data_IF_748159901383
#
_entry.id   IF_748159901383
#
_cell.length_a   1.000
_cell.length_b   1.000
_cell.length_c   1.000
_cell.angle_alpha   90.00
_cell.angle_beta   90.00
_cell.angle_gamma   90.00
#
_symmetry.space_group_name_H-M   'P 1'
#
loop_
_entity.id
_entity.type
_entity.pdbx_description
1 polymer ?
#
# COMPACT_ATOMS: atom_id res chain seq x y z
N UNK A 1 -5.67 21.22 -51.79
CA UNK A 1 -7.00 20.33 -51.43
C UNK A 1 -7.79 20.47 -50.06
N UNK A 2 -8.76 20.50 -50.43
CA UNK A 2 -9.19 21.06 -48.61
C UNK A 2 -9.18 19.96 -47.52
N UNK A 3 -8.83 20.14 -46.38
CA UNK A 3 -8.59 18.72 -45.32
C UNK A 3 -10.00 18.41 -45.05
N UNK A 4 -9.93 16.76 -44.85
CA UNK A 4 -10.69 16.20 -44.13
C UNK A 4 -11.70 16.68 -42.76
N UNK A 5 -10.88 17.31 -42.22
CA UNK A 5 -11.41 17.71 -40.88
C UNK A 5 -12.33 19.30 -41.16
N UNK A 6 -11.58 20.16 -42.15
CA UNK A 6 -12.58 21.37 -42.32
C UNK A 6 -13.95 20.79 -43.62
N UNK A 7 -13.34 19.62 -44.10
CA UNK A 7 -15.04 19.03 -44.49
C UNK A 7 -15.89 18.96 -43.72
N UNK A 8 -15.28 18.06 -42.32
CA UNK A 8 -16.50 17.53 -41.68
C UNK A 8 -16.39 18.90 -40.41
N UNK A 9 -16.13 19.92 -40.97
CA UNK A 9 -16.49 21.16 -39.81
C UNK A 9 -16.04 20.97 -38.52
N UNK A 10 -15.16 20.09 -38.21
CA UNK A 10 -14.64 19.88 -37.03
C UNK A 10 -12.82 19.97 -36.79
N UNK A 11 -12.54 20.66 -35.31
CA UNK A 11 -10.93 20.64 -34.98
C UNK A 11 -10.40 19.35 -35.55
N UNK A 12 -8.92 19.87 -35.84
CA UNK A 12 -7.91 18.16 -36.04
C UNK A 12 -8.03 17.53 -34.47
N UNK A 13 -8.25 18.08 -33.47
CA UNK A 13 -7.94 17.49 -32.00
C UNK A 13 -9.61 16.83 -31.61
N UNK A 14 -10.48 16.78 -32.85
CA UNK A 14 -11.77 16.22 -32.57
C UNK A 14 -11.72 14.58 -32.12
N UNK A 15 -12.67 13.98 -31.07
CA UNK A 15 -12.60 12.58 -30.47
C UNK A 15 -13.67 12.23 -32.05
N UNK A 16 -13.07 11.11 -31.99
CA UNK A 16 -14.26 9.81 -33.05
C UNK A 16 -15.97 10.14 -32.82
N UNK A 17 -16.55 10.70 -31.30
CA UNK A 17 -17.73 10.49 -31.14
C UNK A 17 -18.16 12.06 -32.25
N UNK A 18 -17.27 13.11 -32.06
CA UNK A 18 -17.45 14.64 -32.20
C UNK A 18 -17.36 14.31 -34.21
N UNK A 19 -16.90 13.36 -34.34
CA UNK A 19 -16.48 13.09 -36.09
C UNK A 19 -17.52 12.29 -36.43
N UNK A 20 -18.46 11.81 -35.73
CA UNK A 20 -19.52 10.77 -35.71
C UNK A 20 -20.76 11.59 -36.07
N UNK A 21 -20.76 12.50 -35.05
CA UNK A 21 -22.14 13.86 -34.87
C UNK A 21 -21.95 14.44 -36.12
N UNK A 22 -20.81 15.46 -36.34
CA UNK A 22 -20.42 16.00 -37.65
C UNK A 22 -21.04 15.42 -38.78
N UNK A 23 -20.52 14.28 -39.00
CA UNK A 23 -20.57 14.04 -39.97
C UNK A 23 -22.33 13.06 -40.56
N UNK A 24 -22.88 12.66 -39.33
CA UNK A 24 -24.70 12.83 -39.46
C UNK A 24 -25.10 13.80 -39.60
N UNK A 25 -25.19 14.95 -38.90
CA UNK A 25 -25.35 16.56 -39.56
C UNK A 25 -25.67 16.67 -40.84
N UNK A 26 -24.27 16.53 -41.05
CA UNK A 26 -23.83 16.87 -42.57
C UNK A 26 -24.29 16.14 -44.11
N UNK A 27 -24.66 14.82 -43.30
CA UNK A 27 -25.13 13.64 -44.50
C UNK A 27 -26.93 13.94 -44.37
N UNK A 28 -27.17 14.08 -43.30
CA UNK A 28 -28.97 14.63 -43.43
C UNK A 28 -28.96 16.23 -44.17
N UNK A 29 -27.88 16.54 -43.80
CA UNK A 29 -28.16 18.38 -45.08
C UNK A 29 -28.00 18.09 -46.12
N UNK A 30 -26.96 17.64 -46.64
CA UNK A 30 -27.18 17.19 -48.27
C UNK A 30 -27.25 16.09 -48.55
N UNK A 31 -28.43 15.40 -48.19
CA UNK A 31 -28.88 14.15 -48.56
C UNK A 31 -30.04 14.70 -50.06
N UNK A 32 -29.67 13.82 -50.71
CA UNK A 32 -30.79 14.09 -52.60
C UNK A 32 -31.80 13.90 -52.09
N UNK A 33 -32.55 13.33 -51.09
CA UNK A 33 -33.51 13.77 -50.79
C UNK A 33 -34.37 14.53 -50.56
N UNK A 34 -33.72 15.01 -49.69
CA UNK A 34 -34.08 16.66 -48.94
C UNK A 34 -33.45 18.00 -49.80
N UNK A 35 -32.19 17.66 -50.60
CA UNK A 35 -31.84 18.84 -51.13
C UNK A 35 -30.98 18.53 -52.71
N UNK A 36 -32.27 19.35 -53.58
CA UNK A 36 -32.44 18.79 -54.65
C UNK A 36 -31.22 19.65 -55.71
N UNK A 37 -29.76 19.75 -55.07
CA UNK A 37 -29.02 20.84 -56.39
C UNK A 37 -28.28 20.33 -56.77
N UNK A 38 -27.53 20.48 -58.14
CA UNK A 38 -26.60 19.37 -58.46
C UNK A 38 -25.15 20.01 -58.39
N UNK A 39 -24.90 20.69 -57.04
CA UNK A 39 -23.60 20.74 -56.84
C UNK A 39 -23.37 19.73 -55.56
N UNK A 40 -24.40 19.56 -54.97
CA UNK A 40 -24.16 18.67 -53.54
C UNK A 40 -23.69 17.05 -53.61
N UNK A 41 -23.33 16.22 -55.18
CA UNK A 41 -23.21 15.06 -54.78
C UNK A 41 -21.94 14.73 -54.80
N UNK A 42 -21.42 16.00 -55.70
CA UNK A 42 -19.85 15.55 -55.48
C UNK A 42 -19.76 16.00 -53.66
N UNK A 43 -20.17 17.16 -53.40
CA UNK A 43 -19.91 17.32 -51.70
C UNK A 43 -20.33 16.46 -50.77
N UNK A 44 -20.82 15.68 -51.47
CA UNK A 44 -21.47 14.34 -50.47
C UNK A 44 -20.61 13.24 -50.48
N UNK A 45 -19.97 13.06 -51.57
CA UNK A 45 -18.93 11.91 -51.76
C UNK A 45 -17.78 12.45 -51.38
N UNK A 46 -17.05 13.95 -50.94
CA UNK A 46 -16.55 14.24 -50.08
C UNK A 46 -16.75 14.25 -48.47
N UNK A 47 -17.29 14.09 -47.86
CA UNK A 47 -18.20 14.08 -46.74
C UNK A 47 -17.88 12.62 -46.13
N UNK A 48 -18.89 11.60 -47.10
CA UNK A 48 -18.48 10.26 -47.01
C UNK A 48 -17.09 9.57 -46.95
N UNK A 49 -15.98 10.07 -47.76
CA UNK A 49 -14.38 9.94 -47.75
C UNK A 49 -13.76 10.37 -46.80
N UNK A 50 -14.52 11.67 -45.97
CA UNK A 50 -13.67 12.47 -45.02
C UNK A 50 -14.14 11.53 -44.22
N UNK A 51 -14.92 10.89 -43.52
CA UNK A 51 -15.70 10.49 -42.42
C UNK A 51 -15.00 8.88 -42.31
N UNK A 52 -14.95 8.29 -43.36
CA UNK A 52 -14.16 6.60 -43.58
C UNK A 52 -12.95 7.29 -43.32
N UNK A 53 -11.96 7.98 -43.58
CA UNK A 53 -10.63 7.92 -42.95
C UNK A 53 -10.72 8.56 -42.07
N UNK A 54 -11.05 9.22 -41.31
CA UNK A 54 -11.08 10.31 -39.91
C UNK A 54 -11.68 8.82 -38.71
N UNK A 55 -12.55 8.73 -39.44
CA UNK A 55 -13.57 7.69 -38.22
C UNK A 55 -12.70 6.54 -37.68
N UNK A 56 -12.20 5.92 -38.24
CA UNK A 56 -10.91 4.87 -37.75
C UNK A 56 -9.83 5.49 -37.87
N UNK A 57 -9.24 4.52 -36.42
CA UNK A 57 -8.11 5.28 -35.74
C UNK A 57 -6.85 5.20 -36.55
N UNK A 58 -6.52 4.43 -36.92
CA UNK A 58 -5.35 3.52 -37.97
C UNK A 58 -5.29 4.31 -39.29
N UNK A 59 -6.47 4.28 -39.71
CA UNK A 59 -6.41 5.06 -41.08
C UNK A 59 -6.42 7.10 -40.91
N UNK A 60 -6.96 7.43 -39.66
CA UNK A 60 -7.20 8.64 -39.19
C UNK A 60 -5.00 8.88 -38.78
N UNK A 61 -4.89 8.23 -38.66
CA UNK A 61 -3.26 8.59 -38.34
C UNK A 61 -2.45 8.74 -39.33
N UNK A 62 -2.53 7.47 -40.25
CA UNK A 62 -2.27 7.53 -41.60
C UNK A 62 -2.23 8.94 -42.37
N UNK A 63 -3.51 9.46 -42.31
CA UNK A 63 -4.15 10.62 -42.69
C UNK A 63 -2.89 11.80 -42.27
N UNK A 64 -2.72 11.91 -40.96
CA UNK A 64 -2.49 12.65 -40.20
C UNK A 64 -0.23 13.06 -40.63
N UNK A 65 0.08 11.72 -40.51
CA UNK A 65 0.82 11.55 -41.01
C UNK A 65 1.60 11.43 -42.70
N UNK A 66 0.31 12.40 -42.98
CA UNK A 66 0.41 12.14 -45.11
C UNK A 66 1.07 11.31 -45.63
N UNK A 67 1.03 10.22 -45.17
CA UNK A 67 1.26 8.65 -45.62
C UNK A 67 -0.34 8.21 -46.37
N UNK A 68 -1.36 8.78 -46.65
CA UNK A 68 -2.54 8.74 -47.23
C UNK A 68 -2.21 9.11 -48.67
N UNK A 69 -2.22 7.59 -49.39
CA UNK A 69 -2.76 7.02 -50.61
C UNK A 69 -4.02 7.24 -51.65
N UNK A 70 -4.12 8.72 -52.19
CA UNK A 70 -5.54 9.11 -53.08
C UNK A 70 -5.54 7.95 -54.06
N UNK A 71 -4.61 7.08 -54.33
CA UNK A 71 -4.67 6.40 -56.13
C UNK A 71 -5.14 5.53 -56.10
N UNK A 72 -6.26 4.22 -55.15
CA UNK A 72 -6.80 3.07 -55.25
C UNK A 72 -8.10 3.59 -54.71
N UNK A 73 -8.63 4.89 -55.54
CA UNK A 73 -10.05 4.60 -54.97
C UNK A 73 -10.86 4.96 -56.89
N UNK A 74 -10.93 3.94 -57.64
CA UNK A 74 -11.61 3.31 -58.76
C UNK A 74 -12.09 2.36 -58.35
N UNK A 75 -12.89 2.17 -57.48
CA UNK A 75 -14.19 1.41 -57.89
C UNK A 75 -15.13 1.79 -58.88
N UNK A 76 -15.26 0.90 -60.02
CA UNK A 76 -16.61 1.63 -60.85
C UNK A 76 -17.83 1.25 -60.19
N UNK A 77 -18.50 2.45 -60.47
CA UNK A 77 -19.83 2.57 -60.27
C UNK A 77 -20.53 2.52 -61.31
N UNK A 78 -20.89 0.59 -61.44
CA UNK A 78 -21.68 0.40 -62.56
C UNK A 78 -23.01 0.66 -61.88
N UNK A 79 -23.54 1.13 -62.31
CA UNK A 79 -25.58 1.65 -62.50
C UNK A 79 -25.96 0.17 -62.43
N UNK A 80 -26.72 -0.03 -61.58
CA UNK A 80 -27.45 -1.44 -61.65
C UNK A 80 -28.12 -1.36 -62.82
N UNK A 81 -28.80 -2.46 -63.31
CA UNK A 81 -29.46 -2.56 -64.69
C UNK A 81 -30.91 -2.32 -64.04
N UNK A 82 -31.45 -1.62 -64.81
CA UNK A 82 -33.02 -1.31 -64.73
C UNK A 82 -34.03 -2.58 -64.23
N UNK A 83 -34.37 -2.05 -63.76
CA UNK A 83 -35.22 -2.63 -62.48
C UNK A 83 -36.26 -3.75 -63.73
N UNK A 84 -35.66 -5.01 -63.41
CA UNK A 84 -36.55 -6.09 -64.35
C UNK A 84 -37.80 -6.11 -63.18
N UNK A 85 -39.26 -6.07 -64.11
CA UNK A 85 -40.11 -6.38 -63.21
C UNK A 85 -40.45 -8.12 -62.64
N UNK A 86 -39.76 -7.40 -61.28
CA UNK A 86 -40.19 -8.57 -60.00
C UNK A 86 -41.31 -8.70 -60.20
N UNK A 87 -42.12 -9.92 -60.23
CA UNK A 87 -43.33 -10.24 -59.75
C UNK A 87 -43.32 -9.67 -58.72
N UNK A 88 -44.75 -8.85 -58.26
CA UNK A 88 -44.85 -8.45 -56.77
C UNK A 88 -44.28 -8.86 -55.56
N UNK A 89 -43.42 -8.63 -54.85
CA UNK A 89 -42.58 -9.51 -53.80
C UNK A 89 -43.67 -10.01 -53.11
N UNK A 90 -43.28 -11.70 -53.45
CA UNK A 90 -44.07 -12.48 -52.57
C UNK A 90 -43.74 -11.80 -51.19
N UNK A 91 -44.64 -11.51 -50.48
CA UNK A 91 -45.04 -11.11 -49.39
C UNK A 91 -44.91 -11.92 -48.68
N UNK A 92 -43.79 -12.41 -48.40
CA UNK A 92 -43.39 -12.74 -47.30
C UNK A 92 -43.08 -11.38 -46.66
N UNK A 93 -44.48 -11.77 -45.50
CA UNK A 93 -44.68 -10.92 -44.59
C UNK A 93 -43.63 -11.76 -43.88
N UNK A 94 -42.19 -10.86 -43.41
CA UNK A 94 -41.27 -11.08 -42.93
C UNK A 94 -42.03 -11.28 -41.58
N UNK A 95 -42.54 -12.63 -40.89
CA UNK A 95 -43.00 -12.59 -39.77
C UNK A 95 -42.02 -12.01 -38.84
N UNK A 96 -41.41 -11.45 -38.28
CA UNK A 96 -41.30 -11.12 -36.59
C UNK A 96 -42.16 -12.25 -36.26
N UNK A 97 -40.98 -13.26 -36.53
CA UNK A 97 -40.96 -14.47 -35.38
C UNK A 97 -41.04 -13.92 -34.28
N UNK A 98 -41.92 -13.19 -33.50
CA UNK A 98 -41.48 -12.54 -32.43
C UNK A 98 -41.05 -14.48 -31.76
N UNK A 99 -39.68 -13.66 -31.04
CA UNK A 99 -39.15 -15.06 -30.48
C UNK A 99 -40.08 -15.16 -29.39
N UNK A 100 -39.98 -15.83 -29.35
CA UNK A 100 -41.40 -17.05 -28.23
C UNK A 100 -41.02 -16.17 -27.02
N UNK A 101 -42.54 -15.35 -27.37
CA UNK A 101 -42.97 -14.62 -25.75
C UNK A 101 -42.86 -15.62 -24.86
N UNK A 102 -41.42 -15.25 -24.00
CA UNK A 102 -41.33 -15.72 -23.03
C UNK A 102 -42.80 -15.10 -21.67
N UNK A 103 -43.01 -16.17 -21.04
CA UNK A 103 -44.00 -15.52 -19.93
C UNK A 103 -42.82 -14.64 -18.92
N UNK A 104 -43.51 -13.57 -18.13
CA UNK A 104 -42.68 -12.85 -16.98
C UNK A 104 -42.37 -14.12 -16.11
N UNK A 105 -43.25 -15.23 -16.03
CA UNK A 105 -43.01 -16.25 -15.00
C UNK A 105 -41.76 -16.96 -15.57
N UNK A 106 -41.80 -17.46 -16.81
CA UNK A 106 -40.64 -18.16 -17.18
C UNK A 106 -38.94 -17.40 -17.18
N UNK A 107 -39.58 -16.00 -17.28
CA UNK A 107 -38.22 -14.99 -17.14
C UNK A 107 -37.87 -14.92 -15.71
N UNK A 108 -38.82 -14.61 -14.87
CA UNK A 108 -37.94 -14.67 -13.56
C UNK A 108 -37.52 -15.62 -12.90
N UNK A 109 -37.82 -17.13 -13.56
CA UNK A 109 -37.72 -18.19 -13.31
C UNK A 109 -36.23 -18.63 -13.95
N UNK A 110 -36.10 -18.02 -15.14
CA UNK A 110 -34.39 -17.90 -15.57
C UNK A 110 -33.39 -16.92 -14.82
N UNK A 111 -34.02 -15.95 -14.65
CA UNK A 111 -33.16 -14.94 -13.52
C UNK A 111 -32.80 -15.40 -12.55
N UNK A 112 -33.82 -16.13 -11.87
CA UNK A 112 -33.72 -16.94 -10.22
C UNK A 112 -32.29 -18.48 -10.49
N UNK A 113 -32.69 -19.16 -12.14
CA UNK A 113 -31.57 -20.31 -12.16
C UNK A 113 -30.32 -19.33 -12.35
N UNK A 114 -30.04 -18.30 -13.40
CA UNK A 114 -28.99 -17.86 -13.45
C UNK A 114 -28.39 -16.90 -12.19
N UNK A 115 -29.27 -16.27 -11.17
CA UNK A 115 -28.91 -16.31 -10.05
C UNK A 115 -28.06 -17.36 -9.32
N UNK A 116 -28.78 -18.73 -8.90
CA UNK A 116 -28.77 -19.44 -8.40
C UNK A 116 -27.16 -20.15 -8.53
N UNK A 117 -26.78 -20.16 -10.18
CA UNK A 117 -25.55 -20.54 -10.60
C UNK A 117 -24.52 -19.58 -10.10
N UNK A 118 -24.94 -18.10 -10.49
CA UNK A 118 -23.79 -17.06 -10.08
C UNK A 118 -23.19 -17.38 -8.47
N UNK A 119 -24.32 -17.22 -8.10
CA UNK A 119 -24.27 -17.87 -6.65
C UNK A 119 -23.42 -18.81 -6.17
N UNK A 120 -23.53 -20.22 -6.88
CA UNK A 120 -23.05 -21.50 -6.40
C UNK A 120 -21.35 -21.52 -6.78
N UNK A 121 -21.28 -20.41 -8.09
CA UNK A 121 -19.85 -20.47 -8.25
C UNK A 121 -18.69 -19.56 -7.36
N UNK A 122 -19.47 -18.25 -6.76
CA UNK A 122 -18.98 -17.13 -5.84
C UNK A 122 -18.70 -17.85 -4.39
N UNK A 123 -19.79 -18.90 -4.39
CA UNK A 123 -19.47 -19.97 -2.81
C UNK A 123 -18.51 -20.50 -3.19
N UNK A 124 -18.10 -21.03 -4.42
CA UNK A 124 -17.01 -22.32 -4.53
C UNK A 124 -15.73 -21.76 -4.90
N UNK A 125 -15.70 -19.89 -5.33
CA UNK A 125 -14.33 -19.78 -5.32
C UNK A 125 -14.17 -18.92 -4.20
N UNK A 126 -15.26 -18.49 -3.35
CA UNK A 126 -14.78 -18.17 -1.57
C UNK A 126 -14.62 -19.29 -1.05
N UNK A 127 -14.46 -20.71 -0.97
CA UNK A 127 -14.54 -21.69 -0.24
C UNK A 127 -12.73 -22.26 -0.97
N UNK A 128 -12.64 -22.16 -2.04
CA UNK A 128 -11.50 -22.59 -2.30
C UNK A 128 -10.34 -21.53 -2.22
N UNK A 129 -10.63 -20.24 -2.04
CA UNK A 129 -9.77 -18.90 -1.47
C UNK A 129 -9.61 -19.15 0.08
N UNK A 130 -10.46 -19.90 0.67
CA UNK A 130 -10.41 -20.00 2.26
C UNK A 130 -9.68 -21.48 2.39
N UNK A 131 -9.73 -22.67 1.57
CA UNK A 131 -8.60 -23.92 1.77
C UNK A 131 -7.30 -23.55 1.39
N UNK A 132 -7.18 -22.83 0.53
CA UNK A 132 -5.58 -22.65 -0.16
C UNK A 132 -4.86 -21.87 0.84
N UNK A 133 -5.70 -20.53 1.39
CA UNK A 133 -5.10 -19.40 2.63
C UNK A 133 -4.58 -20.88 3.84
N UNK A 134 -5.60 -21.44 4.11
CA UNK A 134 -5.58 -22.38 5.25
C UNK A 134 -3.89 -23.47 5.18
N UNK A 135 -3.83 -24.04 3.89
CA UNK A 135 -2.91 -24.78 2.97
C UNK A 135 -1.76 -24.45 2.97
N UNK A 136 -1.80 -23.00 2.59
CA UNK A 136 0.08 -22.11 2.60
C UNK A 136 0.28 -21.56 3.84
N UNK A 137 -0.67 -21.49 4.82
CA UNK A 137 -0.02 -20.96 6.33
C UNK A 137 0.54 -22.43 7.12
N UNK A 138 0.04 -23.79 6.72
CA UNK A 138 0.40 -24.66 7.39
C UNK A 138 1.86 -25.08 6.86
N UNK A 139 1.90 -25.14 5.68
CA UNK A 139 3.07 -24.93 4.66
C UNK A 139 4.24 -24.09 5.38
N UNK A 140 3.77 -22.67 5.51
CA UNK A 140 4.64 -22.16 5.72
C UNK A 140 5.49 -22.06 7.60
N UNK A 141 4.66 -22.58 8.59
CA UNK A 141 4.54 -23.54 9.64
C UNK A 141 5.23 -24.19 9.80
N UNK A 142 5.32 -25.07 8.72
CA UNK A 142 6.69 -26.57 8.59
C UNK A 142 7.94 -25.77 8.38
N UNK A 143 7.65 -24.60 6.98
CA UNK A 143 9.14 -24.01 6.70
C UNK A 143 9.32 -23.62 8.03
N UNK A 144 9.01 -23.13 8.65
CA UNK A 144 9.04 -22.03 10.35
C UNK A 144 10.03 -23.26 10.97
N UNK A 145 9.63 -24.37 11.63
CA UNK A 145 9.73 -25.72 12.02
C UNK A 145 11.24 -26.13 11.47
N UNK A 146 11.27 -26.10 10.09
CA UNK A 146 12.56 -26.32 9.64
C UNK A 146 13.75 -25.46 9.54
N UNK A 147 13.36 -24.33 10.44
CA UNK A 147 14.37 -22.66 10.49
C UNK A 147 14.53 -22.24 8.68
N UNK A 148 13.84 -22.54 7.96
CA UNK A 148 13.69 -22.11 6.41
C UNK A 148 13.11 -20.76 5.99
N UNK A 149 13.65 -19.50 6.92
CA UNK A 149 12.32 -18.52 7.26
C UNK A 149 12.11 -17.70 5.65
N UNK A 150 13.03 -17.85 5.20
CA UNK A 150 12.70 -16.96 3.79
C UNK A 150 11.57 -17.61 2.68
N UNK A 151 11.36 -19.54 2.53
CA UNK A 151 10.30 -20.63 2.39
C UNK A 151 9.69 -20.01 3.00
N UNK A 152 8.91 -19.78 4.35
CA UNK A 152 8.01 -19.57 5.06
C UNK A 152 7.00 -18.35 4.69
N UNK A 153 8.45 -17.01 4.39
CA UNK A 153 7.46 -16.01 4.01
C UNK A 153 6.65 -16.25 2.36
N UNK A 154 7.45 -16.87 1.93
CA UNK A 154 6.94 -17.54 0.36
C UNK A 154 5.42 -17.89 0.44
N UNK A 155 5.44 -18.99 1.65
CA UNK A 155 4.16 -19.82 1.76
C UNK A 155 3.12 -19.00 2.54
N UNK A 156 3.65 -18.25 3.90
CA UNK A 156 2.87 -16.97 4.39
C UNK A 156 2.26 -15.71 2.88
N UNK A 157 2.62 -15.65 1.74
CA UNK A 157 2.72 -14.55 1.17
C UNK A 157 1.42 -14.97 0.42
N UNK A 158 1.63 -16.68 0.15
CA UNK A 158 0.66 -17.41 -0.74
C UNK A 158 -0.71 -17.28 0.19
N UNK A 159 -0.44 -17.54 1.30
CA UNK A 159 -1.87 -17.48 2.39
C UNK A 159 -2.55 -16.27 2.10
N UNK A 160 -1.76 -15.23 2.28
CA UNK A 160 -2.68 -13.82 2.39
C UNK A 160 -3.38 -13.68 1.09
N UNK A 161 -4.76 -14.13 1.04
CA UNK A 161 -5.48 -13.90 0.27
C UNK A 161 -7.00 -12.65 0.54
N UNK A 162 -7.55 -12.24 -0.35
CA UNK A 162 -8.80 -11.31 -0.15
C UNK A 162 -9.87 -12.43 0.78
N UNK A 163 -10.34 -12.25 1.79
CA UNK A 163 -11.51 -13.52 2.33
C UNK A 163 -10.83 -14.71 3.06
N UNK A 164 -9.33 -15.25 2.90
CA UNK A 164 -8.76 -15.97 3.50
C UNK A 164 -8.60 -16.29 4.91
N UNK A 165 -8.77 -17.11 5.85
CA UNK A 165 -9.39 -17.04 7.14
C UNK A 165 -8.37 -17.16 7.75
N UNK A 166 -6.53 -17.33 7.20
CA UNK A 166 -5.28 -17.38 7.83
C UNK A 166 -4.78 -15.92 7.70
N UNK A 167 -4.97 -14.77 6.47
CA UNK A 167 -4.72 -13.67 5.96
C UNK A 167 -3.61 -12.70 6.78
N UNK A 168 -4.47 -12.59 8.02
CA UNK A 168 -3.80 -12.00 8.99
C UNK A 168 -3.04 -12.32 9.85
N UNK A 169 -2.55 -13.71 9.99
CA UNK A 169 -1.84 -14.94 10.63
C UNK A 169 -0.71 -15.08 10.30
N UNK A 170 -0.99 -15.32 8.91
CA UNK A 170 -0.28 -15.19 8.01
C UNK A 170 0.62 -13.96 7.68
N UNK A 171 -0.25 -12.38 7.86
CA UNK A 171 0.82 -11.66 8.01
C UNK A 171 1.69 -11.01 8.78
N UNK A 172 0.99 -11.85 10.28
CA UNK A 172 1.55 -11.02 11.65
C UNK A 172 2.88 -12.25 11.28
N UNK A 173 3.12 -13.56 11.06
CA UNK A 173 4.28 -14.37 10.56
C UNK A 173 5.13 -13.61 10.15
N UNK A 174 4.46 -13.59 8.95
CA UNK A 174 5.31 -12.55 7.82
C UNK A 174 6.64 -11.43 8.11
N UNK A 175 5.68 -10.49 9.21
CA UNK A 175 6.48 -9.59 9.65
C UNK A 175 7.20 -9.82 10.89
N UNK A 176 6.74 -10.72 11.97
CA UNK A 176 7.35 -11.23 12.89
C UNK A 176 9.14 -11.64 12.69
N UNK A 177 8.90 -12.69 11.16
CA UNK A 177 10.09 -13.24 10.61
C UNK A 177 10.81 -12.20 9.53
N UNK A 178 10.14 -11.25 9.38
CA UNK A 178 10.90 -9.98 8.82
C UNK A 178 11.68 -9.03 9.98
N UNK A 179 11.20 -9.16 10.89
CA UNK A 179 11.75 -8.17 12.08
C UNK A 179 12.76 -9.18 12.31
N UNK A 180 12.87 -10.43 12.63
CA UNK A 180 13.86 -11.01 13.09
C UNK A 180 15.28 -10.70 11.82
N UNK A 181 14.61 -10.88 10.92
CA UNK A 181 15.65 -10.68 9.63
C UNK A 181 16.04 -9.40 9.67
N UNK A 182 15.82 -8.38 10.37
CA UNK A 182 16.04 -6.83 10.26
C UNK A 182 15.39 -6.09 9.06
N UNK A 183 14.37 -6.79 8.60
CA UNK A 183 13.71 -6.79 7.05
C UNK A 183 12.76 -5.27 7.60
N UNK A 184 12.67 -4.47 7.77
CA UNK A 184 11.59 -3.51 8.38
C UNK A 184 10.92 -2.76 7.04
N UNK A 185 11.67 -2.67 6.12
CA UNK A 185 10.47 -2.44 5.00
C UNK A 185 9.17 -3.28 4.83
N UNK A 186 9.87 -4.67 4.48
CA UNK A 186 8.59 -5.95 4.46
C UNK A 186 8.45 -6.15 5.26
N UNK A 187 8.39 -5.53 6.49
CA UNK A 187 7.42 -5.84 7.83
C UNK A 187 6.40 -4.94 7.84
N UNK A 188 6.97 -3.40 7.36
CA UNK A 188 5.86 -2.84 7.13
C UNK A 188 4.77 -3.13 5.80
N UNK A 189 4.82 -3.59 5.09
CA UNK A 189 4.16 -4.39 3.54
C UNK A 189 2.96 -5.32 4.46
N UNK A 190 3.94 -6.00 4.81
CA UNK A 190 2.90 -7.27 5.69
C UNK A 190 2.13 -6.49 6.43
N UNK A 191 2.31 -6.03 7.58
CA UNK A 191 1.38 -5.23 8.91
C UNK A 191 0.04 -4.54 7.80
N UNK A 192 0.81 -3.47 6.75
CA UNK A 192 -0.49 -3.01 5.97
C UNK A 192 -1.32 -3.91 5.35
N UNK A 193 -1.13 -5.04 4.87
CA UNK A 193 -1.78 -5.92 4.11
C UNK A 193 -2.41 -6.55 5.11
N UNK A 194 -1.87 -7.32 6.51
CA UNK A 194 -2.77 -7.68 7.74
C UNK A 194 -3.87 -6.76 8.24
N UNK A 195 -3.55 -5.35 8.37
CA UNK A 195 -4.71 -4.44 8.73
C UNK A 195 -6.09 -4.08 7.96
N UNK A 196 -5.30 -4.49 6.33
CA UNK A 196 -6.56 -4.15 5.59
C UNK A 196 -7.64 -5.35 5.39
N UNK A 197 -7.39 -6.80 5.83
CA UNK A 197 -8.34 -7.55 6.58
C UNK A 197 -9.16 -7.71 7.59
N UNK A 198 -8.72 -7.15 8.65
CA UNK A 198 -9.31 -7.01 9.93
C UNK A 198 -8.31 -5.90 10.76
N UNK A 199 -8.82 -4.36 10.31
CA UNK A 199 -9.17 -3.41 10.99
C UNK A 199 -9.02 -3.38 12.40
N UNK A 200 -10.42 -4.60 13.20
CA UNK A 200 -10.74 -3.86 14.58
C UNK A 200 -10.86 -5.73 15.61
N UNK A 201 -9.65 -5.91 15.36
CA UNK A 201 -9.37 -6.89 16.24
C UNK A 201 -7.81 -7.51 17.25
N UNK A 202 -7.67 -8.21 17.84
CA UNK A 202 -6.90 -8.00 18.61
C UNK A 202 -5.62 -8.22 17.94
N UNK A 203 -5.43 -8.71 16.95
CA UNK A 203 -4.69 -8.82 15.97
C UNK A 203 -3.85 -7.70 15.26
N UNK A 204 -5.08 -6.53 14.91
CA UNK A 204 -4.94 -5.77 14.84
C UNK A 204 -3.94 -4.37 15.79
N UNK A 205 -3.75 -4.76 17.11
CA UNK A 205 -3.07 -4.38 17.79
C UNK A 205 -1.55 -4.53 17.93
N UNK A 206 -1.65 -5.74 17.75
CA UNK A 206 0.02 -6.57 17.23
C UNK A 206 0.72 -6.30 15.73
N UNK A 207 -0.38 -6.15 15.18
CA UNK A 207 -0.37 -5.29 13.58
C UNK A 207 0.56 -3.81 13.74
N UNK A 208 -0.13 -2.94 14.61
CA UNK A 208 0.07 -1.40 14.83
C UNK A 208 1.04 -1.55 15.37
N UNK A 209 1.63 -2.78 16.58
CA UNK A 209 2.65 -2.30 17.30
C UNK A 209 4.38 -3.11 16.33
N UNK A 210 3.79 -3.76 15.21
CA UNK A 210 4.95 -4.20 14.61
C UNK A 210 5.22 -3.14 13.38
N UNK A 211 4.04 -2.45 12.76
CA UNK A 211 4.46 -1.55 12.15
C UNK A 211 4.94 -0.61 12.62
N UNK A 212 4.14 0.24 13.82
CA UNK A 212 5.69 1.03 14.47
C UNK A 212 6.65 0.93 14.66
N UNK A 213 6.78 -0.65 15.07
CA UNK A 213 8.51 -0.78 15.57
C UNK A 213 9.04 -0.82 13.60
N UNK A 214 8.33 -0.89 12.76
CA UNK A 214 9.16 -1.21 11.59
C UNK A 214 9.29 0.39 10.99
N UNK A 215 8.21 1.33 11.59
CA UNK A 215 8.42 3.01 11.37
C UNK A 215 9.88 3.30 12.07
N UNK A 216 10.06 2.60 13.14
CA UNK A 216 10.71 3.76 14.12
C UNK A 216 12.72 3.05 13.69
N UNK A 217 12.73 1.88 13.31
CA UNK A 217 13.63 1.52 12.56
C UNK A 217 13.98 2.28 11.61
N UNK A 218 12.80 2.45 10.57
CA UNK A 218 13.49 3.36 8.99
C UNK A 218 12.96 4.96 9.28
N UNK A 219 13.52 4.86 10.63
CA UNK A 219 13.20 6.80 10.90
C UNK A 219 12.10 7.47 10.64
N UNK A 220 10.94 7.13 10.94
CA UNK A 220 9.80 7.49 10.36
C UNK A 220 9.06 7.44 12.24
N UNK A 221 9.62 8.55 12.58
CA UNK A 221 8.91 8.42 14.31
C UNK A 221 7.36 8.90 14.59
N UNK A 222 6.99 10.10 13.52
CA UNK A 222 5.63 10.62 13.58
C UNK A 222 4.91 9.32 13.23
N UNK A 223 4.93 8.50 12.17
CA UNK A 223 4.23 7.45 11.54
C UNK A 223 4.13 6.44 12.92
N UNK A 224 5.54 6.18 13.32
CA UNK A 224 5.87 5.19 14.72
C UNK A 224 5.21 5.24 15.71
N UNK A 225 5.06 6.85 16.23
CA UNK A 225 3.85 7.02 17.46
C UNK A 225 2.74 6.90 17.04
N UNK A 226 2.44 7.28 15.66
CA UNK A 226 0.76 6.77 15.47
C UNK A 226 0.53 5.66 15.40
N UNK A 227 1.25 5.16 14.74
CA UNK A 227 1.27 3.22 15.06
C UNK A 227 1.21 2.62 16.38
N UNK A 228 1.87 3.15 17.04
CA UNK A 228 2.00 2.78 18.63
C UNK A 228 0.89 3.05 19.58
N UNK A 229 0.28 4.07 18.98
CA UNK A 229 -0.96 4.98 19.91
C UNK A 229 -2.50 4.28 19.31
N UNK A 230 -1.98 3.74 18.30
CA UNK A 230 -3.17 2.84 17.39
C UNK A 230 -3.38 1.59 18.35
N UNK A 231 -2.16 0.65 18.25
CA UNK A 231 -1.59 -0.48 19.07
C UNK A 231 -2.42 -0.56 20.60
N UNK A 232 -2.21 0.91 21.53
CA UNK A 232 -2.30 1.18 22.60
C UNK A 232 -4.53 1.19 22.99
N UNK A 233 -4.61 1.43 21.51
CA UNK A 233 -5.98 1.87 21.68
C UNK A 233 -6.89 0.53 21.27
N UNK A 234 -6.57 -0.84 21.33
CA UNK A 234 -6.94 -2.25 21.08
C UNK A 234 -6.03 -2.67 22.29
N UNK A 235 -5.95 -2.67 23.75
CA UNK A 235 -5.74 -3.59 24.41
C UNK A 235 -4.70 -4.53 24.25
N UNK A 236 -3.46 -3.85 23.82
CA UNK A 236 -2.73 -4.81 23.26
C UNK A 236 -2.00 -4.58 24.98
N UNK A 237 -0.80 -5.18 25.20
CA UNK A 237 0.34 -5.57 26.30
C UNK A 237 0.94 -3.67 25.91
N UNK A 238 0.18 -2.94 27.39
CA UNK A 238 0.71 -1.25 27.00
C UNK A 238 2.11 -1.60 27.36
N UNK A 239 2.70 -2.40 28.33
CA UNK A 239 4.29 -1.74 28.88
C UNK A 239 5.01 -2.69 27.45
N UNK A 240 5.12 -3.73 26.78
CA UNK A 240 5.67 -3.98 25.44
C UNK A 240 5.63 -2.85 25.11
N UNK A 241 4.32 -2.12 24.78
CA UNK A 241 4.58 -0.41 23.61
C UNK A 241 4.92 0.49 24.24
N UNK A 242 4.89 0.45 25.22
CA UNK A 242 6.05 1.65 26.31
C UNK A 242 6.95 1.47 25.97
N UNK A 243 8.07 0.30 26.21
CA UNK A 243 8.92 0.09 26.07
C UNK A 243 9.89 0.31 24.93
N UNK A 244 9.54 -0.02 23.61
CA UNK A 244 9.52 0.28 22.75
C UNK A 244 9.62 2.35 22.25
N UNK A 245 8.11 2.37 22.89
CA UNK A 245 8.21 3.90 22.21
C UNK A 245 8.75 4.71 22.88
N UNK A 246 9.55 4.14 24.38
CA UNK A 246 10.45 5.18 25.57
C UNK A 246 11.79 4.91 24.36
N UNK A 247 12.10 3.56 24.09
CA UNK A 247 13.27 3.75 23.54
C UNK A 247 13.52 4.32 22.43
N UNK A 248 12.58 4.66 21.53
CA UNK A 248 12.37 5.34 20.10
C UNK A 248 12.60 6.92 20.73
N UNK A 249 11.67 6.90 21.59
CA UNK A 249 11.97 8.91 22.20
C UNK A 249 13.45 8.93 22.57
N UNK A 250 13.81 7.64 23.81
CA UNK A 250 15.64 8.23 23.62
C UNK A 250 16.50 7.93 22.38
N UNK A 251 16.82 7.31 22.04
CA UNK A 251 17.42 6.92 20.82
C UNK A 251 17.62 7.92 19.53
N UNK A 252 16.02 8.05 19.20
CA UNK A 252 15.75 8.44 17.94
C UNK A 252 14.74 9.87 17.64
N UNK A 253 14.11 9.97 18.51
CA UNK A 253 13.47 11.68 18.59
C UNK A 253 14.13 13.02 19.35
N UNK A 254 15.06 12.31 20.91
CA UNK A 254 15.54 12.92 21.86
C UNK A 254 14.52 13.47 22.96
N UNK A 255 13.47 13.71 22.87
CA UNK A 255 11.77 13.55 23.52
C UNK A 255 12.21 13.11 24.97
N UNK A 256 13.37 13.19 25.94
CA UNK A 256 13.63 12.82 27.06
C UNK A 256 12.28 12.87 28.11
N UNK A 257 11.95 14.22 28.02
CA UNK A 257 10.39 14.28 28.76
C UNK A 257 9.54 13.14 28.90
N UNK A 258 9.11 13.03 27.36
CA UNK A 258 7.77 11.92 27.16
C UNK A 258 8.58 10.24 27.34
N UNK A 259 9.96 10.25 27.40
CA UNK A 259 10.33 8.98 27.78
C UNK A 259 10.51 8.86 29.31
N UNK A 260 10.71 9.81 29.81
CA UNK A 260 10.77 10.12 31.44
C UNK A 260 9.69 9.30 32.09
N UNK A 261 8.05 9.94 31.39
CA UNK A 261 7.05 9.64 32.21
C UNK A 261 6.90 8.03 31.65
N UNK A 262 7.18 7.26 30.69
CA UNK A 262 7.16 6.33 30.11
C UNK A 262 7.51 5.02 31.04
N UNK A 263 8.96 5.59 31.22
CA UNK A 263 9.78 4.53 32.26
C UNK A 263 9.14 4.82 33.66
N UNK A 264 8.70 5.92 33.93
CA UNK A 264 8.19 5.82 35.13
C UNK A 264 7.09 5.16 36.04
N UNK A 265 5.88 4.99 34.46
CA UNK A 265 5.14 4.08 34.24
C UNK A 265 5.41 2.82 34.52
N UNK A 266 6.31 2.52 33.56
CA UNK A 266 6.80 0.99 33.58
C UNK A 266 7.46 0.81 35.40
N UNK A 267 8.03 1.61 35.72
CA UNK A 267 8.52 1.07 37.16
C UNK A 267 7.29 0.96 38.24
N UNK A 268 6.81 1.62 37.56
CA UNK A 268 5.40 1.49 38.75
C UNK A 268 4.42 -0.17 39.07
N UNK A 269 5.45 -1.27 37.97
CA UNK A 269 4.49 -2.62 37.66
C UNK A 269 5.39 -3.44 38.53
N UNK A 270 4.47 -4.77 38.44
CA UNK A 270 5.04 -5.49 39.60
C UNK A 270 6.56 -6.01 39.36
N UNK A 271 6.99 -5.74 38.57
CA UNK A 271 8.69 -6.59 37.79
C UNK A 271 9.59 -6.05 38.05
N UNK A 272 10.50 -5.52 38.52
CA UNK A 272 11.45 -5.02 38.65
C UNK A 272 12.66 -5.45 37.51
N UNK A 273 12.47 -4.29 36.58
CA UNK A 273 13.26 -4.52 35.44
C UNK A 273 14.73 -3.36 35.17
N UNK A 274 15.70 -3.88 35.67
CA UNK A 274 17.22 -2.61 35.82
C UNK A 274 17.58 -2.18 34.46
N UNK A 275 16.97 -2.05 33.31
CA UNK A 275 16.87 -1.50 32.26
C UNK A 275 16.12 -0.66 31.70
N UNK A 276 14.82 -0.05 33.11
CA UNK A 276 14.31 0.83 32.60
C UNK A 276 14.92 1.52 33.58
N UNK A 277 15.50 1.09 34.76
CA UNK A 277 15.92 2.59 35.67
C UNK A 277 17.61 2.84 34.96
N UNK A 278 18.20 2.18 34.28
CA UNK A 278 19.10 2.02 33.60
C UNK A 278 18.41 3.40 32.74
N UNK A 279 17.70 3.32 31.75
CA UNK A 279 16.92 3.72 30.55
C UNK A 279 16.69 5.94 31.15
N UNK A 280 15.61 5.32 32.19
CA UNK A 280 15.48 6.89 32.93
C UNK A 280 16.21 7.45 33.47
N UNK A 281 17.58 6.80 34.19
CA UNK A 281 18.46 7.38 34.26
C UNK A 281 18.92 8.50 33.02
N UNK A 282 19.61 8.10 32.08
CA UNK A 282 19.56 8.34 30.94
C UNK A 282 18.90 9.85 30.16
N UNK A 283 17.67 9.28 30.69
CA UNK A 283 16.40 10.23 30.89
C UNK A 283 16.66 11.44 31.42
N UNK A 284 16.71 11.22 32.64
CA UNK A 284 17.20 12.49 33.35
C UNK A 284 18.94 13.21 33.58
N UNK A 285 19.82 12.34 33.01
CA UNK A 285 21.21 12.61 32.77
C UNK A 285 21.16 13.92 31.65
N UNK A 286 20.12 13.82 30.19
CA UNK A 286 19.91 14.26 29.29
C UNK A 286 18.91 15.92 29.79
N UNK A 287 18.23 15.90 30.22
CA UNK A 287 17.22 16.76 31.17
C UNK A 287 17.56 17.43 32.64
N UNK A 288 19.21 17.24 32.46
CA UNK A 288 20.03 17.84 33.57
C UNK A 288 19.24 17.57 35.21
N UNK A 289 18.55 16.50 35.43
CA UNK A 289 18.46 16.21 36.53
C UNK A 289 19.28 15.33 37.23
N UNK A 290 20.48 15.43 37.23
CA UNK A 290 21.60 14.57 38.04
C UNK A 290 21.54 14.03 39.26
N UNK A 291 20.79 14.47 40.08
CA UNK A 291 20.72 14.23 41.18
C UNK A 291 20.06 12.62 41.45
N UNK A 292 18.70 12.64 40.79
CA UNK A 292 17.89 11.43 40.20
C UNK A 292 18.25 10.77 39.69
N UNK A 293 19.08 11.19 38.62
CA UNK A 293 19.97 9.99 37.33
C UNK A 293 21.01 9.36 38.27
N UNK A 294 21.41 9.66 39.38
CA UNK A 294 22.41 8.89 39.77
C UNK A 294 22.25 8.16 41.21
N UNK A 295 20.83 8.46 41.54
CA UNK A 295 20.22 7.30 42.31
C UNK A 295 19.72 6.03 41.75
N UNK A 296 18.30 6.26 40.12
CA UNK A 296 18.65 5.28 39.42
C UNK A 296 19.64 4.39 39.08
N UNK A 297 21.01 5.21 38.62
CA UNK A 297 22.21 4.53 38.41
C UNK A 297 22.22 3.45 39.29
N UNK A 298 22.61 4.26 40.53
CA UNK A 298 23.01 3.02 41.83
C UNK A 298 21.85 2.34 42.14
N UNK A 299 20.63 2.11 41.90
CA UNK A 299 19.98 1.25 42.03
C UNK A 299 20.28 0.09 40.99
N UNK A 300 20.53 0.25 39.16
CA UNK A 300 21.03 -0.37 38.80
C UNK A 300 22.54 -1.38 39.50
N UNK A 301 23.01 -0.69 39.89
CA UNK A 301 24.79 -1.53 40.26
C UNK A 301 24.34 -1.77 41.81
N UNK A 302 23.61 -1.55 42.37
CA UNK A 302 23.11 -2.24 43.43
C UNK A 302 23.22 -3.47 43.42
N UNK A 303 21.88 -3.81 41.98
CA UNK A 303 22.04 -5.63 41.73
C UNK A 303 22.75 -6.20 40.68
N UNK A 304 23.90 -4.97 39.99
CA UNK A 304 24.57 -5.62 39.26
C UNK A 304 25.76 -4.54 39.74
N UNK A 305 26.82 -5.10 40.33
CA UNK A 305 27.75 -4.00 40.90
C UNK A 305 28.86 -3.78 39.76
N UNK A 306 29.21 -4.75 38.95
CA UNK A 306 29.77 -5.05 37.72
C UNK A 306 28.89 -3.97 36.29
N UNK A 307 28.60 -3.67 36.25
CA UNK A 307 27.83 -3.37 34.96
C UNK A 307 28.73 -1.83 34.50
N UNK A 308 29.64 -2.12 33.52
CA UNK A 308 30.80 -1.00 33.39
C UNK A 308 29.87 0.36 32.57
N UNK A 309 28.50 -0.28 31.57
CA UNK A 309 28.30 0.99 30.91
C UNK A 309 27.37 1.90 32.16
N UNK A 310 26.91 1.39 33.44
CA UNK A 310 25.96 2.29 34.00
C UNK A 310 27.19 2.82 35.02
N UNK A 311 28.22 2.17 35.15
CA UNK A 311 29.44 2.92 36.29
C UNK A 311 29.95 4.11 35.46
N UNK A 312 29.79 3.92 33.97
CA UNK A 312 30.40 4.95 32.97
C UNK A 312 29.54 6.13 32.75
N UNK A 313 28.12 6.01 32.88
CA UNK A 313 27.20 7.02 33.16
C UNK A 313 26.88 7.84 34.39
N UNK A 314 27.09 6.85 35.55
CA UNK A 314 27.48 7.28 36.91
C UNK A 314 28.39 8.35 37.20
N UNK A 315 29.23 7.89 36.68
CA UNK A 315 30.53 8.72 36.73
C UNK A 315 30.97 9.96 35.99
N UNK A 316 29.99 9.84 34.83
CA UNK A 316 30.07 11.30 34.27
C UNK A 316 28.58 12.09 35.22
N UNK A 317 27.68 11.57 35.57
CA UNK A 317 26.79 12.11 36.72
C UNK A 317 27.38 12.52 37.85
N UNK A 318 28.24 12.14 38.33
CA UNK A 318 28.56 12.72 39.06
C UNK A 318 29.86 14.31 38.75
N UNK A 319 30.50 14.24 38.14
CA UNK A 319 31.42 15.08 37.05
C UNK A 319 30.03 16.48 36.84
N UNK A 320 28.83 15.99 36.45
CA UNK A 320 28.09 17.25 36.49
C UNK A 320 27.46 17.72 37.28
N UNK A 321 27.76 16.78 38.81
CA UNK A 321 27.36 17.11 40.32
C UNK A 321 28.43 18.29 40.78
N UNK A 322 30.10 17.78 39.82
CA UNK A 322 30.55 18.62 40.89
C UNK A 322 31.56 17.66 41.64
N UNK A 323 31.11 16.63 41.59
CA UNK A 323 31.63 15.83 42.67
C UNK A 323 33.16 14.67 41.97
N UNK A 324 33.87 15.19 41.85
CA UNK A 324 35.16 15.09 40.97
C UNK A 324 35.89 13.58 41.52
N UNK A 325 36.11 13.74 42.85
CA UNK A 325 36.76 12.08 43.19
C UNK A 325 35.92 11.01 43.01
N UNK A 326 34.34 10.86 42.89
CA UNK A 326 34.05 10.06 43.43
C UNK A 326 33.53 10.11 41.35
N UNK A 327 33.54 10.55 40.54
CA UNK A 327 33.20 10.94 39.16
C UNK A 327 34.28 9.83 38.50
N UNK A 328 36.00 10.38 39.21
CA UNK A 328 37.07 9.69 38.60
C UNK A 328 37.16 8.16 38.97
N UNK A 329 36.30 7.74 40.80
CA UNK A 329 36.90 6.70 41.18
C UNK A 329 36.09 5.02 40.15
N UNK A 330 34.12 6.00 39.60
CA UNK A 330 33.46 5.14 38.69
C UNK A 330 33.70 5.20 37.03
N UNK A 331 34.53 5.82 36.97
CA UNK A 331 35.16 6.16 35.47
C UNK A 331 36.49 4.87 35.70
N UNK A 332 37.54 5.05 36.52
CA UNK A 332 38.33 4.21 36.41
C UNK A 332 37.55 2.67 36.83
N UNK A 333 36.86 2.49 37.56
CA UNK A 333 35.87 1.23 37.95
C UNK A 333 35.49 0.98 36.10
N UNK A 334 34.55 1.77 35.82
CA UNK A 334 34.14 1.23 34.12
C UNK A 334 35.09 1.22 33.17
N UNK A 335 36.29 1.30 33.60
CA UNK A 335 37.09 1.05 32.56
C UNK A 335 37.35 -0.19 32.47
N UNK A 336 37.88 -0.65 33.79
CA UNK A 336 37.89 -2.09 34.14
C UNK A 336 37.34 -3.08 33.79
N UNK A 337 35.89 -2.52 34.04
CA UNK A 337 34.76 -3.61 33.39
C UNK A 337 35.52 -3.42 31.63
N UNK A 338 35.84 -3.03 30.71
CA UNK A 338 35.83 -3.23 29.79
C UNK A 338 35.42 -1.30 29.37
N UNK A 339 35.03 -0.57 29.79
CA UNK A 339 34.57 0.37 29.06
C UNK A 339 35.68 1.26 28.45
N UNK A 340 35.60 1.63 26.75
CA UNK A 340 36.87 2.51 26.70
C UNK A 340 36.74 3.33 26.80
N UNK A 341 37.44 4.67 27.63
CA UNK A 341 37.49 6.07 28.01
C UNK A 341 38.77 5.65 27.38
N UNK A 342 38.86 7.63 26.97
CA UNK A 342 40.26 8.19 26.63
C UNK A 342 41.01 8.31 27.78
N UNK A 343 42.50 8.43 27.69
CA UNK A 343 43.78 8.59 28.45
C UNK A 343 43.44 9.72 28.86
N UNK A 344 43.12 10.58 27.86
CA UNK A 344 43.51 12.29 28.16
C UNK A 344 41.98 12.40 28.76
N UNK A 345 40.89 12.34 28.66
CA UNK A 345 39.44 12.54 29.47
C UNK A 345 39.95 11.88 30.72
N UNK A 346 39.72 10.81 31.05
CA UNK A 346 40.33 10.01 32.22
C UNK A 346 41.50 11.25 32.94
N UNK A 347 42.25 11.59 32.66
CA UNK A 347 43.88 11.96 33.06
C UNK A 347 43.08 13.10 33.32
N UNK A 348 42.18 14.04 32.82
CA UNK A 348 41.50 15.37 33.06
C UNK A 348 40.61 15.64 34.01
N UNK A 349 40.01 14.74 34.23
CA UNK A 349 39.00 13.88 35.69
C UNK A 349 39.98 13.56 36.91
N UNK A 350 40.93 12.71 36.56
CA UNK A 350 41.17 11.74 37.80
C UNK A 350 42.51 12.45 37.81
N UNK A 351 43.21 13.42 37.19
CA UNK A 351 44.25 14.58 37.85
C UNK A 351 43.93 15.77 38.33
N UNK A 352 44.50 16.01 39.49
CA UNK A 352 44.08 17.03 40.41
C UNK A 352 45.56 17.65 40.14
N UNK A 353 45.27 19.21 39.67
CA UNK A 353 46.50 20.32 40.24
C UNK A 353 46.74 20.24 41.36
#
# INVERSE_FOLDING_TARGET
MENFYKILQVPESATQRDIKVAYRKLAQTYHPDVNNESGNEEYIKLINLAYETLSDPAKRSRYDLGIFDTSNSTSSYSAPPPPQRRPPPYYYKKAHEEGPKYSTKTQILAWGVTAAIILSVVAAVYAMQYYVSDYYFEEGLAAELNNEPQKAINFYQLAIRDWGAKSVEASIKSAEISRELGAYFYMADFCKRGLAHSPDSTQAALLFYLQGTAYAHSERYEKAEMAFNNSLGYKYNKDTVYQVLASMYVNGTGEYEKAEKLYTYLLSGNSINLAHYYNRGICYQNLGKYQQASEDFQRVLKDNPFHGKTLFQLGKTYLALGKKELACEYLRFSERQGVYISPGELASICETN
#
